data_IF_413476479679
#
_entry.id   IF_413476479679
#
_cell.length_a   1.000
_cell.length_b   1.000
_cell.length_c   1.000
_cell.angle_alpha   90.00
_cell.angle_beta   90.00
_cell.angle_gamma   90.00
#
_symmetry.space_group_name_H-M   'P 1'
#
loop_
_entity.id
_entity.type
_entity.pdbx_description
1 polymer ?
#
# COMPACT_ATOMS: atom_id res chain seq x y z
N UNK A 1 -19.46 10.14 -10.76
CA UNK A 1 -19.00 10.59 -9.24
C UNK A 1 -17.57 9.48 -8.28
N UNK A 2 -16.71 9.80 -8.44
CA UNK A 2 -15.47 8.50 -7.59
C UNK A 2 -16.42 8.71 -6.62
N UNK A 3 -15.97 7.93 -5.72
CA UNK A 3 -16.26 7.09 -4.92
C UNK A 3 -15.05 7.04 -4.00
N UNK A 4 -15.33 8.01 -2.93
CA UNK A 4 -14.12 8.05 -1.70
C UNK A 4 -13.63 6.73 -0.86
N UNK A 5 -14.95 5.68 -0.85
CA UNK A 5 -14.91 4.76 -0.08
C UNK A 5 -13.77 3.56 0.28
N UNK A 6 -12.75 4.46 -0.76
CA UNK A 6 -11.24 3.70 -0.90
C UNK A 6 -10.32 4.37 -0.48
N UNK A 7 -10.99 5.84 0.44
CA UNK A 7 -9.49 6.68 0.69
C UNK A 7 -9.18 7.02 2.24
N UNK A 8 -7.99 6.57 3.31
CA UNK A 8 -8.07 7.06 3.96
C UNK A 8 -8.34 8.50 4.46
N UNK A 9 -9.54 8.90 4.58
CA UNK A 9 -9.87 10.21 5.17
C UNK A 9 -10.08 10.50 6.85
N UNK A 10 -10.30 11.79 7.48
CA UNK A 10 -10.73 11.74 8.75
C UNK A 10 -11.91 10.82 9.28
N UNK A 11 -12.75 11.00 7.91
CA UNK A 11 -14.40 10.59 7.98
C UNK A 11 -14.01 9.02 8.12
N UNK A 12 -12.80 8.06 7.65
CA UNK A 12 -12.96 7.25 6.92
C UNK A 12 -13.41 6.08 8.26
N UNK A 13 -14.32 5.34 7.88
CA UNK A 13 -14.70 4.00 8.87
C UNK A 13 -13.79 3.52 9.59
N UNK A 14 -12.72 2.95 9.08
CA UNK A 14 -11.02 2.45 9.40
C UNK A 14 -10.87 3.03 10.52
N UNK A 15 -10.61 4.59 10.38
CA UNK A 15 -10.07 5.42 11.43
C UNK A 15 -10.85 5.16 12.69
N UNK A 16 -12.24 5.09 12.78
CA UNK A 16 -13.28 4.90 14.06
C UNK A 16 -13.16 3.52 13.98
N UNK A 17 -12.78 2.78 13.93
CA UNK A 17 -12.93 1.61 14.25
C UNK A 17 -12.35 0.04 15.47
N UNK A 18 -12.85 0.26 16.61
CA UNK A 18 -12.47 -0.28 17.72
C UNK A 18 -11.83 -1.85 17.21
N UNK A 19 -12.30 -2.71 16.47
CA UNK A 19 -11.49 -3.46 16.23
C UNK A 19 -10.55 -3.39 15.33
N UNK A 20 -10.42 -2.44 14.43
CA UNK A 20 -9.08 -2.15 13.83
C UNK A 20 -7.96 -1.89 14.28
N UNK A 21 -8.27 -0.99 15.76
CA UNK A 21 -6.86 -0.11 16.60
C UNK A 21 -6.41 -1.57 16.98
N UNK A 22 -7.21 -2.09 17.83
CA UNK A 22 -7.39 -3.67 18.54
C UNK A 22 -6.71 -4.77 18.18
N UNK A 23 -7.41 -4.75 16.58
CA UNK A 23 -6.20 -5.89 15.39
C UNK A 23 -4.97 -5.30 15.32
N UNK A 24 -4.35 -4.13 15.07
CA UNK A 24 -3.31 -3.44 14.93
C UNK A 24 -2.82 -3.54 15.74
N UNK A 25 -3.01 -3.44 17.07
CA UNK A 25 -1.79 -3.22 18.07
C UNK A 25 -1.86 -5.28 18.88
N UNK A 26 -2.45 -5.86 18.17
CA UNK A 26 -2.53 -7.26 18.25
C UNK A 26 -1.30 -7.52 17.31
N UNK A 27 -1.45 -7.16 16.31
CA UNK A 27 -0.31 -7.58 14.57
C UNK A 27 0.84 -7.02 15.06
N UNK A 28 1.22 -5.45 15.83
CA UNK A 28 2.08 -5.19 16.00
C UNK A 28 2.57 -5.81 17.13
N UNK A 29 2.21 -6.80 18.07
CA UNK A 29 2.81 -7.43 19.14
C UNK A 29 3.09 -9.19 18.43
N UNK A 30 2.83 -8.78 17.16
CA UNK A 30 3.15 -10.60 16.78
C UNK A 30 2.28 -11.33 17.07
N UNK A 31 1.22 -10.97 17.88
CA UNK A 31 -0.04 -12.08 18.02
C UNK A 31 -0.89 -12.53 17.53
N UNK A 32 -0.89 -12.26 15.50
CA UNK A 32 -1.57 -12.18 15.00
C UNK A 32 -2.50 -13.69 14.58
N UNK A 33 -2.46 -14.83 15.39
CA UNK A 33 -3.04 -15.75 15.54
C UNK A 33 -4.13 -15.56 16.62
N UNK A 34 -4.00 -14.54 18.00
CA UNK A 34 -5.14 -14.58 18.53
C UNK A 34 -6.48 -13.48 18.31
N UNK A 35 -6.33 -12.68 16.76
CA UNK A 35 -7.09 -12.13 16.22
C UNK A 35 -8.79 -12.49 16.07
N UNK A 36 -9.94 -11.68 16.63
CA UNK A 36 -10.84 -12.33 16.61
C UNK A 36 -11.29 -12.26 15.00
N UNK A 37 -12.50 -12.25 15.03
CA UNK A 37 -13.50 -12.62 13.31
C UNK A 37 -13.52 -11.21 12.78
N UNK A 38 -13.60 -10.51 13.77
CA UNK A 38 -14.46 -8.81 13.15
C UNK A 38 -12.58 -8.42 13.28
N UNK A 39 -11.99 -8.52 13.95
CA UNK A 39 -10.49 -7.81 13.78
C UNK A 39 -9.60 -8.43 12.44
N UNK A 40 -10.00 -9.52 11.98
CA UNK A 40 -9.46 -10.19 10.79
C UNK A 40 -10.05 -9.19 9.92
N UNK A 41 -11.56 -8.99 9.89
CA UNK A 41 -12.21 -8.60 8.61
C UNK A 41 -11.78 -7.03 8.10
N UNK A 42 -11.35 -6.57 9.37
CA UNK A 42 -10.91 -4.59 9.59
C UNK A 42 -9.99 -4.35 9.21
N UNK A 43 -8.86 -5.81 9.29
CA UNK A 43 -7.78 -5.67 8.64
C UNK A 43 -7.38 -6.21 7.02
N UNK A 44 -8.73 -6.74 6.59
CA UNK A 44 -8.13 -8.03 5.25
C UNK A 44 -7.73 -7.00 4.41
N UNK A 45 -8.16 -5.21 4.50
CA UNK A 45 -7.67 -4.69 3.10
C UNK A 45 -6.46 -4.44 3.08
N UNK A 46 -5.58 -4.21 4.30
CA UNK A 46 -4.38 -4.25 4.40
C UNK A 46 -3.68 -5.16 4.05
N UNK A 47 -4.01 -6.58 4.38
CA UNK A 47 -4.03 -7.96 4.20
C UNK A 47 -2.08 -8.05 3.24
N UNK A 48 -1.13 -8.37 3.38
CA UNK A 48 -0.46 -8.20 2.38
C UNK A 48 -0.06 -9.75 2.14
N UNK A 49 -0.17 -9.70 0.86
CA UNK A 49 -0.42 -10.86 -0.10
C UNK A 49 0.75 -11.16 -0.41
N UNK A 50 2.15 -11.83 -0.42
CA UNK A 50 3.69 -12.39 -0.84
C UNK A 50 3.69 -12.27 -2.12
N UNK A 51 2.80 -12.68 -3.03
CA UNK A 51 2.80 -12.65 -4.60
C UNK A 51 2.37 -11.72 -4.64
N UNK A 52 2.23 -10.12 -4.00
CA UNK A 52 1.91 -9.29 -4.49
C UNK A 52 3.00 -8.01 -4.14
N UNK A 53 3.41 -8.54 -2.41
CA UNK A 53 5.06 -8.06 -2.40
C UNK A 53 6.21 -7.90 -3.50
N UNK A 54 6.26 -9.01 -4.00
CA UNK A 54 6.96 -9.74 -4.70
C UNK A 54 7.10 -9.01 -5.92
N UNK A 55 5.78 -8.70 -6.79
CA UNK A 55 5.37 -7.65 -7.89
C UNK A 55 6.01 -6.29 -7.70
N UNK A 56 5.82 -6.02 -5.79
CA UNK A 56 6.28 -4.40 -6.20
C UNK A 56 8.01 -4.46 -5.97
N UNK A 57 8.12 -5.26 -4.96
CA UNK A 57 9.60 -5.49 -4.96
C UNK A 57 10.74 -5.34 -6.27
N UNK A 58 9.90 -6.35 -7.40
CA UNK A 58 10.22 -6.30 -8.54
C UNK A 58 10.69 -4.99 -9.59
N UNK A 59 9.57 -3.97 -9.64
CA UNK A 59 9.81 -2.64 -10.08
C UNK A 59 10.97 -1.74 -9.40
N UNK A 60 11.15 -1.76 -8.14
CA UNK A 60 12.16 -1.55 -7.31
C UNK A 60 13.47 -2.00 -7.65
N UNK A 61 14.05 -3.40 -7.54
CA UNK A 61 14.73 -4.03 -7.56
C UNK A 61 15.33 -4.03 -9.06
N UNK A 62 14.60 -3.96 -9.92
CA UNK A 62 15.18 -3.89 -11.62
C UNK A 62 15.72 -2.35 -11.74
N UNK A 63 15.40 -0.88 -11.09
CA UNK A 63 15.83 0.00 -11.67
C UNK A 63 16.39 0.89 -10.51
N UNK A 64 17.76 0.41 -10.01
CA UNK A 64 18.35 0.48 -8.54
C UNK A 64 18.58 2.03 -8.97
N UNK A 65 17.36 3.42 -7.68
CA UNK A 65 17.60 4.46 -8.47
C UNK A 65 16.23 5.22 -7.67
N UNK A 66 16.81 6.25 -6.94
CA UNK A 66 15.69 7.09 -6.25
C UNK A 66 14.10 7.58 -6.88
N UNK A 67 13.51 7.48 -6.62
CA UNK A 67 12.15 7.75 -7.43
C UNK A 67 12.38 9.28 -7.84
N UNK A 68 13.64 10.39 -7.52
CA UNK A 68 13.76 11.60 -8.13
C UNK A 68 14.78 11.23 -9.44
N UNK A 69 15.42 10.22 -9.06
CA UNK A 69 16.48 9.79 -10.40
C UNK A 69 15.53 9.46 -11.56
N UNK A 70 14.68 8.48 -11.29
CA UNK A 70 13.53 7.36 -11.91
C UNK A 70 12.83 9.03 -13.23
N UNK A 71 12.57 9.28 -12.09
CA UNK A 71 11.46 10.62 -12.62
C UNK A 71 12.56 11.71 -13.40
N UNK A 72 13.78 12.28 -13.54
CA UNK A 72 14.39 12.99 -14.27
C UNK A 72 14.75 11.80 -15.25
N UNK A 73 15.12 10.16 -15.53
CA UNK A 73 15.65 9.39 -16.32
C UNK A 73 14.53 9.73 -17.40
N UNK A 74 13.27 9.65 -17.16
CA UNK A 74 11.96 9.14 -17.76
C UNK A 74 11.68 10.85 -18.75
N UNK A 75 12.20 11.79 -18.27
CA UNK A 75 11.87 13.17 -18.75
C UNK A 75 12.73 13.32 -19.48
N UNK A 76 13.99 12.60 -19.33
CA UNK A 76 15.07 13.21 -20.51
C UNK A 76 14.73 12.05 -21.65
N UNK A 77 14.44 10.88 -21.88
CA UNK A 77 14.48 10.09 -22.26
C UNK A 77 12.90 10.51 -23.46
N UNK A 78 11.72 10.85 -23.03
CA UNK A 78 10.86 11.33 -23.44
C UNK A 78 11.33 13.02 -24.30
N UNK A 79 12.03 14.17 -24.06
CA UNK A 79 13.00 14.98 -24.69
C UNK A 79 13.69 14.24 -25.87
N UNK A 80 13.95 13.44 -25.74
CA UNK A 80 15.14 12.35 -26.69
C UNK A 80 14.03 11.73 -27.67
N UNK A 81 12.93 11.91 -27.66
CA UNK A 81 12.38 11.20 -28.82
C UNK A 81 12.27 11.92 -30.03
N UNK A 82 13.18 11.61 -31.02
CA UNK A 82 12.50 12.32 -32.11
C UNK A 82 11.33 12.31 -32.33
N UNK A 83 10.10 12.96 -32.61
CA UNK A 83 9.35 13.28 -33.80
C UNK A 83 9.27 13.30 -34.97
N UNK A 84 9.06 11.60 -35.52
CA UNK A 84 9.06 11.47 -37.16
C UNK A 84 7.52 11.09 -37.41
#
# INVERSE_FOLDING_TARGET
MESYSNYLAPRAEIVHSPDFESGCVQVLKGQGQRLTRSEKSALEAFRVIPAAQAARVGDDAETGGSFVERLQKRRRLEQHQPAY
#
